data_IF_196383676837
#
_entry.id   IF_196383676837
#
_cell.length_a   1.000
_cell.length_b   1.000
_cell.length_c   1.000
_cell.angle_alpha   90.00
_cell.angle_beta   90.00
_cell.angle_gamma   90.00
#
_symmetry.space_group_name_H-M   'P 1'
#
loop_
_entity.id
_entity.type
_entity.pdbx_description
1 polymer ?
#
# COMPACT_ATOMS: atom_id res chain seq x y z
N UNK A 1 -15.55 5.82 2.47
CA UNK A 1 -15.51 6.32 0.84
C UNK A 1 -14.24 5.20 0.89
N UNK A 2 -14.04 4.58 0.03
CA UNK A 2 -12.29 3.67 -0.46
C UNK A 2 -11.72 4.16 -1.50
N UNK A 3 -10.43 4.10 -1.13
CA UNK A 3 -9.24 4.71 -1.59
C UNK A 3 -8.92 3.54 -2.69
N UNK A 4 -8.65 4.02 -4.36
CA UNK A 4 -7.70 3.13 -4.80
C UNK A 4 -6.28 4.10 -5.38
N UNK A 5 -5.98 3.36 -5.45
CA UNK A 5 -3.88 3.51 -5.84
C UNK A 5 -3.51 3.34 -7.10
N UNK A 6 -3.27 4.06 -8.23
CA UNK A 6 -2.52 3.80 -9.06
C UNK A 6 -1.40 4.21 -9.06
N UNK A 7 -0.60 3.30 -9.67
CA UNK A 7 1.08 3.09 -9.97
C UNK A 7 0.75 4.40 -10.92
N UNK A 8 1.88 5.23 -10.97
CA UNK A 8 2.44 6.10 -11.59
C UNK A 8 3.38 6.11 -12.53
N UNK A 9 3.22 5.62 -13.68
CA UNK A 9 4.27 5.61 -14.61
C UNK A 9 5.40 6.57 -14.47
N UNK A 10 7.02 6.17 -15.03
CA UNK A 10 8.05 7.15 -15.25
C UNK A 10 7.26 7.77 -15.84
N UNK A 11 7.85 9.42 -16.17
CA UNK A 11 7.59 10.10 -17.37
C UNK A 11 5.92 10.50 -17.59
N UNK A 12 5.09 10.30 -16.56
CA UNK A 12 4.07 10.64 -16.58
C UNK A 12 3.31 11.10 -15.36
N UNK A 13 2.61 12.54 -15.34
CA UNK A 13 2.07 13.57 -14.52
C UNK A 13 0.70 13.16 -14.47
N UNK A 14 0.17 13.37 -12.84
CA UNK A 14 -1.18 13.65 -12.75
C UNK A 14 -2.17 14.88 -13.00
N UNK A 15 -2.72 15.35 -13.89
CA UNK A 15 -3.42 16.69 -13.82
C UNK A 15 -4.57 16.28 -13.74
N UNK A 16 -5.45 16.83 -12.58
CA UNK A 16 -6.65 16.89 -11.99
C UNK A 16 -7.55 18.31 -12.43
N UNK A 17 -8.66 17.20 -13.02
CA UNK A 17 -9.78 18.37 -13.27
C UNK A 17 -9.62 19.46 -14.47
N UNK A 18 -8.81 18.92 -15.55
CA UNK A 18 -8.14 19.19 -16.93
C UNK A 18 -10.02 19.25 -17.48
N UNK A 19 -10.11 20.59 -18.40
CA UNK A 19 -10.54 20.52 -19.81
C UNK A 19 -10.95 19.89 -20.49
N UNK A 20 -11.55 18.61 -20.77
CA UNK A 20 -11.74 18.24 -22.06
C UNK A 20 -12.69 18.56 -22.72
N UNK A 21 -13.14 18.23 -24.35
CA UNK A 21 -14.27 18.69 -25.33
C UNK A 21 -15.37 17.69 -24.25
N UNK A 22 -15.00 16.77 -23.39
CA UNK A 22 -16.34 16.15 -22.70
C UNK A 22 -16.78 16.21 -21.58
N UNK A 23 -15.86 17.22 -21.35
CA UNK A 23 -15.92 17.50 -19.73
C UNK A 23 -14.45 18.14 -18.76
N UNK A 24 -15.28 17.91 -17.72
CA UNK A 24 -13.68 18.39 -16.36
C UNK A 24 -13.36 16.78 -16.32
N UNK A 25 -12.65 16.15 -16.17
CA UNK A 25 -11.54 14.89 -15.92
C UNK A 25 -10.57 14.89 -15.46
N UNK A 26 -10.38 14.03 -14.62
CA UNK A 26 -8.53 13.68 -14.15
C UNK A 26 -8.06 12.97 -15.01
N UNK A 27 -6.76 13.26 -15.15
CA UNK A 27 -5.92 12.80 -16.54
C UNK A 27 -4.72 12.19 -16.25
N UNK A 28 -4.15 11.28 -17.00
CA UNK A 28 -2.17 11.09 -17.28
C UNK A 28 -1.62 11.66 -17.97
N UNK A 29 -1.16 12.46 -18.16
CA UNK A 29 -0.22 13.79 -19.02
C UNK A 29 1.13 13.23 -19.03
N UNK A 30 1.37 12.45 -20.65
CA UNK A 30 2.75 12.43 -20.74
C UNK A 30 3.64 13.65 -20.26
N UNK A 31 5.01 13.40 -20.18
CA UNK A 31 6.25 14.85 -19.68
C UNK A 31 5.88 15.42 -21.50
N UNK A 32 5.79 15.05 -22.25
CA UNK A 32 6.16 15.68 -23.52
C UNK A 32 5.05 16.13 -23.90
N UNK A 33 3.49 15.96 -23.30
CA UNK A 33 2.42 16.44 -23.70
C UNK A 33 1.65 15.89 -25.06
N UNK A 34 2.54 14.50 -25.39
CA UNK A 34 1.78 13.95 -26.61
C UNK A 34 0.35 12.99 -26.35
N UNK A 35 0.50 12.64 -24.83
CA UNK A 35 -0.76 11.52 -24.81
C UNK A 35 -1.24 12.30 -23.81
N UNK A 36 -2.98 12.22 -23.28
CA UNK A 36 -4.00 12.10 -22.21
C UNK A 36 -4.63 11.11 -22.32
N UNK A 37 -4.31 10.48 -20.71
CA UNK A 37 -4.95 9.49 -20.66
C UNK A 37 -6.72 9.86 -19.61
N UNK A 38 -7.79 9.40 -19.76
CA UNK A 38 -8.63 9.93 -18.62
C UNK A 38 -8.76 8.55 -17.61
N UNK A 39 -8.72 9.21 -16.41
CA UNK A 39 -8.85 8.48 -15.58
C UNK A 39 -9.50 7.89 -15.04
N UNK A 40 -10.68 8.81 -15.16
CA UNK A 40 -12.21 8.07 -14.80
C UNK A 40 -12.83 6.85 -15.64
N UNK A 41 -12.32 6.77 -17.11
CA UNK A 41 -12.46 5.31 -17.92
C UNK A 41 -12.09 4.51 -17.10
N UNK A 42 -10.57 4.63 -17.17
CA UNK A 42 -9.89 3.66 -16.57
C UNK A 42 -10.62 2.97 -14.95
N UNK A 43 -10.52 3.71 -14.31
CA UNK A 43 -10.88 3.32 -13.17
C UNK A 43 -12.15 2.70 -12.78
N UNK A 44 -13.43 2.99 -13.40
CA UNK A 44 -14.70 2.77 -13.86
C UNK A 44 -14.65 1.64 -14.53
N UNK A 45 -13.72 1.34 -15.30
CA UNK A 45 -13.72 0.03 -16.10
C UNK A 45 -12.88 -1.33 -14.53
N UNK A 46 -12.13 -0.44 -14.34
CA UNK A 46 -11.43 -1.57 -12.86
C UNK A 46 -12.54 -1.55 -11.68
N UNK A 47 -13.48 -0.96 -11.52
CA UNK A 47 -14.28 -0.91 -10.52
C UNK A 47 -16.05 -1.80 -11.31
N UNK A 48 -15.79 -1.56 -12.34
CA UNK A 48 -16.67 -2.63 -12.70
C UNK A 48 -16.31 -3.97 -13.02
N UNK A 49 -15.17 -4.52 -13.04
CA UNK A 49 -14.82 -5.62 -13.43
C UNK A 49 -13.89 -6.20 -11.91
N UNK A 50 -14.08 -5.52 -10.75
CA UNK A 50 -13.38 -5.81 -9.51
C UNK A 50 -14.13 -6.97 -8.76
N UNK A 51 -13.11 -8.20 -8.79
CA UNK A 51 -13.62 -9.60 -8.06
C UNK A 51 -13.22 -9.10 -6.69
N UNK A 52 -14.19 -9.94 -5.92
CA UNK A 52 -13.73 -9.70 -4.24
C UNK A 52 -12.77 -10.79 -3.98
N UNK A 53 -11.92 -9.68 -3.27
CA UNK A 53 -10.52 -10.02 -2.90
C UNK A 53 -9.37 -9.89 -3.28
N UNK A 54 -9.42 -9.14 -4.78
CA UNK A 54 -8.37 -9.04 -5.63
C UNK A 54 -8.10 -7.78 -4.95
N UNK A 55 -6.42 -7.84 -5.15
CA UNK A 55 -5.75 -6.53 -4.30
C UNK A 55 -5.63 -5.68 -5.34
N UNK A 56 -5.02 -5.91 -6.28
CA UNK A 56 -4.36 -5.29 -7.70
C UNK A 56 -5.69 -5.60 -8.88
N UNK A 57 -5.57 -5.00 -9.92
CA UNK A 57 -6.11 -4.94 -11.13
C UNK A 57 -4.79 -4.47 -12.24
N UNK A 58 -4.78 -4.45 -13.40
CA UNK A 58 -3.66 -4.02 -14.30
C UNK A 58 -4.61 -4.02 -15.74
N UNK A 59 -4.78 -3.19 -15.96
CA UNK A 59 -5.12 -2.96 -17.56
C UNK A 59 -4.27 -2.32 -18.48
N UNK A 60 -4.57 -2.93 -20.02
CA UNK A 60 -3.94 -2.93 -20.91
C UNK A 60 -4.27 -1.90 -21.63
N UNK A 61 -3.31 -0.85 -22.06
CA UNK A 61 -3.91 0.50 -22.98
C UNK A 61 -3.76 0.34 -24.10
N UNK A 62 -4.50 0.14 -24.73
CA UNK A 62 -4.29 -0.31 -26.70
C UNK A 62 -3.88 0.44 -27.37
N UNK A 63 -3.90 1.72 -27.06
CA UNK A 63 -3.91 3.12 -28.14
C UNK A 63 -3.29 3.93 -26.87
N UNK A 64 -1.96 3.69 -26.42
CA UNK A 64 -1.20 4.93 -25.40
C UNK A 64 0.72 3.98 -25.35
N UNK A 65 1.54 4.72 -25.41
CA UNK A 65 2.83 4.61 -25.35
C UNK A 65 3.26 3.90 -23.52
N UNK A 66 1.85 4.12 -22.70
CA UNK A 66 2.06 3.54 -21.80
C UNK A 66 1.24 1.88 -22.03
N UNK A 67 1.79 0.63 -21.83
CA UNK A 67 1.30 -0.65 -22.57
C UNK A 67 0.49 -0.63 -21.22
N UNK A 68 0.72 -0.20 -20.06
CA UNK A 68 -0.27 -0.48 -19.01
C UNK A 68 -0.61 0.12 -17.44
N UNK A 69 -1.52 0.13 -17.22
CA UNK A 69 -1.60 0.86 -15.66
C UNK A 69 -2.40 -0.27 -14.54
N UNK A 70 -1.93 0.05 -13.49
CA UNK A 70 -1.85 -1.03 -12.39
C UNK A 70 -2.82 -0.32 -11.15
N UNK A 71 -3.63 -0.61 -11.14
CA UNK A 71 -4.67 -0.02 -10.13
C UNK A 71 -4.60 -1.20 -8.71
N UNK A 72 -4.27 -0.68 -7.79
CA UNK A 72 -4.40 -1.22 -6.20
C UNK A 72 -5.77 -0.63 -5.19
N UNK A 73 -5.97 -1.68 -5.03
CA UNK A 73 -7.74 -1.63 -3.88
C UNK A 73 -7.24 -1.30 -2.31
N UNK A 74 -6.06 -1.83 -2.25
CA UNK A 74 -5.55 -2.01 -0.81
C UNK A 74 -4.07 -0.70 -0.79
N UNK A 75 -3.47 -0.83 0.40
CA UNK A 75 -2.39 -0.10 0.21
C UNK A 75 -1.50 -0.47 -0.42
N UNK A 76 -0.58 0.08 -1.15
CA UNK A 76 0.09 -0.30 -2.26
C UNK A 76 1.52 -1.04 -1.91
N UNK A 77 2.38 -1.39 -2.65
CA UNK A 77 3.33 -1.97 -2.04
C UNK A 77 4.22 -1.29 -1.35
N UNK A 78 5.25 -1.46 -0.22
CA UNK A 78 5.81 -0.30 0.32
C UNK A 78 7.20 -0.08 -0.44
N UNK A 79 7.32 0.11 -1.72
CA UNK A 79 8.59 0.67 -2.81
C UNK A 79 8.35 2.05 -3.05
N UNK A 80 9.77 2.59 -3.14
CA UNK A 80 9.96 4.14 -3.70
C UNK A 80 8.87 4.16 -5.26
N UNK A 81 8.14 3.22 -5.53
CA UNK A 81 7.79 4.23 -7.28
C UNK A 81 6.56 4.93 -5.97
N UNK A 82 6.26 6.12 -7.13
CA UNK A 82 5.06 7.27 -7.07
C UNK A 82 3.83 6.39 -7.02
N UNK A 83 2.57 6.75 -6.58
CA UNK A 83 1.27 6.16 -6.35
C UNK A 83 0.50 7.31 -6.03
N UNK A 84 -0.92 7.29 -6.83
CA UNK A 84 -1.81 8.49 -7.01
C UNK A 84 -3.04 7.44 -6.16
N UNK A 85 -3.27 8.11 -4.47
CA UNK A 85 -4.18 7.56 -3.75
C UNK A 85 -5.50 8.66 -4.47
N UNK A 86 -6.24 7.73 -4.84
CA UNK A 86 -7.52 8.13 -6.05
C UNK A 86 -8.84 8.31 -5.19
N UNK A 87 -9.61 9.26 -4.45
CA UNK A 87 -11.03 8.75 -3.84
C UNK A 87 -11.74 9.05 -5.56
N UNK A 88 -12.73 7.50 -5.74
CA UNK A 88 -13.74 8.17 -7.05
C UNK A 88 -15.15 8.31 -6.24
N UNK A 89 -15.51 8.93 -7.43
CA UNK A 89 -16.78 9.75 -7.02
C UNK A 89 -17.82 9.54 -7.82
N UNK A 90 -18.83 9.33 -7.40
CA UNK A 90 -19.54 8.25 -8.28
C UNK A 90 -19.26 7.14 -9.59
N UNK A 91 -18.82 6.47 -8.61
CA UNK A 91 -18.25 5.34 -9.29
C UNK A 91 -17.19 5.90 -10.56
N UNK A 92 -16.52 6.84 -10.41
CA UNK A 92 -15.80 7.45 -11.52
C UNK A 92 -16.15 8.11 -12.07
N UNK A 93 -17.60 8.76 -12.26
CA UNK A 93 -18.20 9.73 -12.89
C UNK A 93 -17.77 10.96 -13.09
N UNK A 94 -17.70 11.42 -11.79
CA UNK A 94 -16.85 12.68 -11.71
C UNK A 94 -15.39 12.61 -11.35
N UNK A 95 -14.40 13.44 -11.55
CA UNK A 95 -13.45 14.36 -10.85
C UNK A 95 -13.34 13.41 -9.28
N UNK A 96 -12.02 13.01 -9.17
CA UNK A 96 -12.10 13.06 -7.82
C UNK A 96 -11.64 14.32 -6.81
N UNK A 97 -12.62 14.66 -5.55
CA UNK A 97 -12.15 15.52 -4.39
C UNK A 97 -10.86 15.27 -3.99
N UNK A 98 -10.68 14.04 -3.80
CA UNK A 98 -9.22 13.99 -3.01
C UNK A 98 -8.39 13.13 -3.72
N UNK A 99 -7.53 13.72 -3.85
CA UNK A 99 -5.90 13.13 -4.17
C UNK A 99 -5.23 13.63 -3.58
N UNK A 100 -4.02 12.36 -3.36
CA UNK A 100 -2.96 12.70 -2.47
C UNK A 100 -1.66 11.68 -3.71
N UNK A 101 -0.61 12.60 -3.86
CA UNK A 101 0.39 11.63 -4.37
C UNK A 101 1.32 11.39 -3.20
N UNK A 102 1.87 10.20 -2.97
CA UNK A 102 3.01 9.71 -2.49
C UNK A 102 3.57 8.73 -2.58
N UNK A 103 5.28 8.13 -2.24
CA UNK A 103 5.30 6.89 -2.20
C UNK A 103 4.91 6.23 -1.94
N UNK A 104 4.93 4.80 -2.43
CA UNK A 104 4.57 2.94 -1.65
C UNK A 104 4.48 2.78 0.25
N UNK A 105 6.25 3.47 0.06
CA UNK A 105 6.36 3.43 1.69
C UNK A 105 5.88 4.27 2.33
N UNK A 106 5.32 5.82 1.78
CA UNK A 106 4.03 6.65 3.05
C UNK A 106 2.96 6.31 2.95
N UNK A 107 2.43 5.70 1.96
CA UNK A 107 1.38 4.78 1.89
C UNK A 107 1.08 3.38 3.44
N UNK A 108 2.28 3.02 3.24
CA UNK A 108 2.58 1.97 4.17
C UNK A 108 2.96 2.51 5.11
N UNK A 109 1.81 2.97 6.20
CA UNK A 109 2.13 3.08 7.54
C UNK A 109 2.80 2.08 8.43
N UNK A 110 3.78 2.22 8.90
CA UNK A 110 4.38 1.40 9.47
C UNK A 110 3.61 0.27 10.72
N UNK A 111 3.06 -0.42 10.26
CA UNK A 111 2.48 -1.51 11.03
C UNK A 111 3.04 -0.83 13.21
N UNK A 112 2.25 -0.39 13.51
CA UNK A 112 2.20 0.21 15.07
C UNK A 112 2.50 -1.06 15.25
N UNK A 113 3.58 -2.18 15.82
CA UNK A 113 3.38 -3.43 16.16
C UNK A 113 2.48 -3.38 17.47
N UNK A 114 1.88 -3.46 17.02
CA UNK A 114 0.51 -3.32 18.08
C UNK A 114 1.17 -4.69 19.00
N UNK A 115 1.30 -4.21 20.28
CA UNK A 115 2.28 -5.19 21.60
C UNK A 115 0.76 -6.08 22.27
N UNK A 116 0.28 -6.86 21.62
CA UNK A 116 -0.64 -7.64 22.76
C UNK A 116 -0.07 -8.05 23.81
N UNK A 117 -0.70 -7.61 24.94
CA UNK A 117 -0.23 -8.03 26.35
C UNK A 117 0.05 -9.55 26.77
N UNK A 118 1.35 -9.85 26.98
CA UNK A 118 1.84 -11.33 27.10
C UNK A 118 2.72 -10.98 25.87
N UNK A 119 2.52 -10.65 24.74
CA UNK A 119 3.52 -11.16 23.68
C UNK A 119 4.39 -10.56 23.88
N UNK A 120 5.79 -11.78 23.62
CA UNK A 120 7.60 -11.87 23.53
C UNK A 120 7.53 -10.56 22.77
N UNK A 121 8.97 -9.95 23.49
CA UNK A 121 9.02 -8.81 21.69
C UNK A 121 9.72 -9.30 20.80
N UNK A 122 10.54 -10.38 20.93
CA UNK A 122 11.60 -11.08 20.13
C UNK A 122 10.56 -11.86 18.88
N UNK A 123 9.13 -12.17 18.94
CA UNK A 123 8.40 -12.56 18.20
C UNK A 123 7.38 -11.43 17.25
N UNK A 124 7.95 -10.10 17.32
CA UNK A 124 7.88 -9.04 16.50
C UNK A 124 8.46 -9.03 15.62
N UNK A 125 9.94 -9.27 15.74
CA UNK A 125 11.51 -9.08 14.43
C UNK A 125 11.81 -10.16 13.87
N UNK A 126 12.18 -10.40 12.76
CA UNK A 126 12.76 -11.41 12.08
C UNK A 126 14.06 -11.46 12.55
N UNK A 127 14.27 -12.73 13.22
CA UNK A 127 15.89 -13.07 13.67
C UNK A 127 16.75 -14.41 12.38
N UNK A 128 18.07 -14.70 12.52
CA UNK A 128 18.23 -15.83 12.04
C UNK A 128 18.31 -16.59 13.04
N UNK A 129 18.12 -18.58 12.61
CA UNK A 129 17.94 -19.33 13.34
C UNK A 129 18.62 -19.06 14.35
N UNK A 130 19.77 -18.72 14.47
CA UNK A 130 21.14 -18.90 15.51
C UNK A 130 20.91 -17.97 16.46
N UNK A 131 20.33 -16.55 16.08
CA UNK A 131 20.04 -15.86 17.53
C UNK A 131 18.55 -16.22 17.96
N UNK A 132 17.70 -16.85 17.13
CA UNK A 132 16.33 -17.15 17.53
C UNK A 132 16.61 -18.08 18.56
N UNK A 133 17.34 -19.51 18.15
CA UNK A 133 18.13 -20.27 18.77
C UNK A 133 18.28 -19.86 20.31
N UNK A 134 19.20 -18.86 20.54
CA UNK A 134 20.08 -18.43 21.54
C UNK A 134 18.97 -17.36 22.52
N UNK A 135 18.17 -16.71 21.94
CA UNK A 135 17.13 -15.85 22.61
C UNK A 135 16.08 -16.82 23.60
N UNK A 136 15.92 -18.15 22.66
CA UNK A 136 14.92 -18.97 23.03
C UNK A 136 15.44 -20.15 24.44
N UNK A 137 16.68 -19.88 24.16
CA UNK A 137 17.40 -20.78 25.48
C UNK A 137 17.79 -19.84 26.51
N UNK A 138 18.40 -18.65 26.49
CA UNK A 138 17.80 -17.35 27.81
C UNK A 138 16.76 -17.18 28.23
N UNK A 139 15.67 -17.58 27.24
CA UNK A 139 14.01 -17.31 27.99
C UNK A 139 13.31 -18.64 28.65
N UNK A 140 13.77 -19.28 28.45
CA UNK A 140 13.52 -20.79 29.09
C UNK A 140 14.35 -20.79 30.47
N UNK A 141 15.88 -20.70 30.06
CA UNK A 141 16.81 -20.12 32.13
C UNK A 141 15.52 -19.61 32.82
N UNK A 142 15.84 -18.29 32.13
CA UNK A 142 14.85 -17.15 32.31
C UNK A 142 13.24 -17.60 33.50
N UNK A 143 12.88 -18.44 32.50
CA UNK A 143 11.54 -19.31 33.09
C UNK A 143 11.89 -20.09 33.99
N UNK A 144 12.36 -21.08 33.68
CA UNK A 144 13.13 -21.96 35.00
C UNK A 144 13.61 -21.30 36.65
N UNK A 145 14.44 -20.44 36.19
CA UNK A 145 14.76 -19.36 37.32
C UNK A 145 13.11 -19.15 38.11
N UNK A 146 12.43 -18.18 37.03
CA UNK A 146 11.65 -17.76 38.35
C UNK A 146 10.45 -18.87 38.62
N UNK A 147 10.40 -20.36 38.54
CA UNK A 147 9.95 -21.24 38.75
C UNK A 147 10.39 -22.30 40.06
N UNK A 148 11.58 -21.94 40.62
CA UNK A 148 12.10 -22.68 41.76
C UNK A 148 11.15 -22.03 42.90
N UNK A 149 11.05 -22.89 43.68
CA UNK A 149 10.20 -22.96 45.19
C UNK A 149 11.23 -22.80 45.92
N UNK A 150 11.42 -21.85 47.03
CA UNK A 150 12.21 -21.45 47.65
C UNK A 150 13.03 -20.19 47.67
N UNK A 151 14.20 -19.67 48.24
CA UNK A 151 14.72 -18.53 48.14
C UNK A 151 15.44 -18.57 46.85
N UNK A 152 15.28 -17.50 45.62
CA UNK A 152 16.09 -17.79 44.60
C UNK A 152 17.59 -16.97 44.44
N UNK A 153 18.43 -17.31 43.69
CA UNK A 153 19.66 -17.13 43.83
C UNK A 153 20.09 -16.09 43.05
N UNK A 154 18.64 -15.60 42.29
CA UNK A 154 18.79 -14.74 41.16
C UNK A 154 17.67 -14.02 41.34
N UNK A 155 17.12 -13.50 43.00
CA UNK A 155 16.21 -12.49 43.29
C UNK A 155 16.41 -11.40 41.78
N UNK A 156 15.57 -11.08 41.07
CA UNK A 156 15.12 -9.94 40.26
C UNK A 156 13.81 -9.29 40.74
#
# INVERSE_FOLDING_TARGET
MAFVYIALPDGWDFEGKKELPEGKKDVLVQHQGKQVIGLQDIIKECLRCKKRNVPSMTIALKNSDLESITIYFKVPPPTEKIYIQYEPQNNAKCPAERVSIAKGTEFTKSKNIQTTYGQRWYSMFYFTPEKMAAIKAADKEQRDNRRHVGDSPYAT
#
